data_IF_248089134564
#
_entry.id   IF_248089134564
#
_cell.length_a   1.000
_cell.length_b   1.000
_cell.length_c   1.000
_cell.angle_alpha   90.00
_cell.angle_beta   90.00
_cell.angle_gamma   90.00
#
_symmetry.space_group_name_H-M   'P 1'
#
loop_
_entity.id
_entity.type
_entity.pdbx_description
1 polymer ?
#
# COMPACT_ATOMS: atom_id res chain seq x y z
N UNK A 1 26.31 26.22 44.16
CA UNK A 1 27.19 24.75 43.55
C UNK A 1 25.37 24.79 42.40
N UNK A 2 25.04 25.22 41.48
CA UNK A 2 23.72 25.45 40.61
C UNK A 2 24.20 24.00 39.74
N UNK A 3 23.62 22.94 39.77
CA UNK A 3 23.23 21.60 39.13
C UNK A 3 22.67 21.85 37.69
N UNK A 4 23.18 22.20 36.66
CA UNK A 4 23.59 22.03 35.53
C UNK A 4 22.90 21.07 35.22
N UNK A 5 21.62 20.88 34.95
CA UNK A 5 20.97 19.72 34.62
C UNK A 5 20.75 19.62 32.86
N UNK A 6 21.80 18.96 32.25
CA UNK A 6 22.23 19.01 30.94
C UNK A 6 20.27 18.58 30.12
N UNK A 7 20.18 19.79 28.81
CA UNK A 7 19.36 19.31 28.33
C UNK A 7 18.73 18.33 27.83
N UNK A 8 19.86 17.45 27.63
CA UNK A 8 20.16 16.03 26.86
C UNK A 8 19.41 15.03 28.11
N UNK A 9 19.62 15.45 29.39
CA UNK A 9 19.19 14.27 30.17
C UNK A 9 17.40 14.51 30.25
N UNK A 10 16.61 15.45 29.83
CA UNK A 10 15.60 15.51 29.34
C UNK A 10 14.92 14.90 28.84
N UNK A 11 15.52 14.69 27.30
CA UNK A 11 15.33 14.23 26.34
C UNK A 11 15.57 12.97 26.47
N UNK A 12 16.64 12.12 27.24
CA UNK A 12 16.58 11.20 27.41
C UNK A 12 15.60 10.42 28.37
N UNK A 13 14.99 11.11 29.38
CA UNK A 13 13.73 11.14 30.28
C UNK A 13 12.62 10.97 29.31
N UNK A 14 12.40 11.65 28.35
CA UNK A 14 11.09 11.58 27.77
C UNK A 14 10.69 10.24 26.77
N UNK A 15 12.08 10.34 25.63
CA UNK A 15 11.82 9.07 25.14
C UNK A 15 11.61 7.87 25.85
N UNK A 16 12.24 7.58 26.96
CA UNK A 16 12.08 6.37 27.60
C UNK A 16 10.54 6.42 28.20
N UNK A 17 10.00 7.22 29.18
CA UNK A 17 9.32 7.20 29.38
C UNK A 17 7.63 7.07 28.13
N UNK A 18 7.82 7.40 27.32
CA UNK A 18 7.08 7.50 25.68
C UNK A 18 7.39 5.67 24.96
N UNK A 19 8.26 4.96 25.62
CA UNK A 19 8.99 3.53 25.44
C UNK A 19 7.81 2.64 26.60
N UNK A 20 7.63 2.87 27.54
CA UNK A 20 7.49 2.44 28.88
C UNK A 20 5.88 2.42 28.64
N UNK A 21 4.98 3.84 28.25
CA UNK A 21 3.80 4.21 27.68
C UNK A 21 3.43 3.03 26.84
N UNK A 22 4.01 2.93 25.75
CA UNK A 22 3.72 1.72 24.72
C UNK A 22 3.59 0.63 25.24
N UNK A 23 4.62 0.28 26.10
CA UNK A 23 4.99 -1.18 26.70
C UNK A 23 3.32 -1.54 27.25
N UNK A 24 3.21 -0.15 28.20
CA UNK A 24 1.73 -0.42 29.61
C UNK A 24 0.79 -1.02 28.86
N UNK A 25 0.82 -0.18 26.85
CA UNK A 25 -0.72 -0.17 26.69
C UNK A 25 -0.62 0.64 25.36
N UNK A 26 -0.54 0.26 24.15
CA UNK A 26 -0.25 0.98 22.86
C UNK A 26 -1.17 1.94 22.48
N UNK A 27 -2.84 1.44 22.71
CA UNK A 27 -3.89 1.88 23.08
C UNK A 27 -3.94 3.08 23.48
N UNK A 28 -3.03 3.54 24.29
CA UNK A 28 -3.17 4.54 25.23
C UNK A 28 -2.35 5.87 24.67
N UNK A 29 -1.59 6.19 23.77
CA UNK A 29 -0.52 6.87 22.66
C UNK A 29 -1.82 7.42 21.66
N UNK A 30 -1.05 8.23 21.56
CA UNK A 30 -1.75 9.60 20.75
C UNK A 30 -1.22 9.40 19.25
N UNK A 31 -1.60 9.33 18.04
CA UNK A 31 -0.76 9.45 16.88
C UNK A 31 0.53 10.00 16.37
N UNK A 32 0.55 11.09 16.98
CA UNK A 32 1.83 11.54 17.51
C UNK A 32 2.96 10.89 18.00
N UNK A 33 2.23 10.31 19.19
CA UNK A 33 3.21 9.95 20.28
C UNK A 33 3.79 8.48 19.62
N UNK A 34 3.05 7.53 18.64
CA UNK A 34 3.59 6.65 17.77
C UNK A 34 4.04 7.02 16.86
N UNK A 35 4.15 8.29 15.99
CA UNK A 35 4.95 8.67 15.33
C UNK A 35 6.63 9.16 15.74
N UNK A 36 6.27 9.83 16.67
CA UNK A 36 7.64 10.01 17.66
C UNK A 36 8.22 8.89 18.11
N UNK A 37 7.81 8.00 18.82
CA UNK A 37 8.51 6.40 18.73
C UNK A 37 9.04 6.13 17.59
N UNK A 38 8.54 5.78 16.48
CA UNK A 38 9.23 5.21 14.84
C UNK A 38 10.38 6.21 14.75
N UNK A 39 10.03 7.54 14.45
CA UNK A 39 11.00 8.70 14.16
C UNK A 39 12.22 8.35 14.99
N UNK A 40 11.94 8.14 16.05
CA UNK A 40 13.05 8.07 17.11
C UNK A 40 14.26 7.01 16.76
N UNK A 41 13.57 6.04 16.22
CA UNK A 41 14.57 4.71 15.44
C UNK A 41 15.19 5.57 14.53
N UNK A 42 14.57 6.05 13.63
CA UNK A 42 15.18 6.55 12.19
C UNK A 42 16.19 7.74 12.34
N UNK A 43 15.51 8.55 13.13
CA UNK A 43 16.53 9.71 13.69
C UNK A 43 16.85 9.73 14.71
N UNK A 44 18.34 8.84 15.04
CA UNK A 44 18.43 9.05 16.04
C UNK A 44 19.49 10.29 16.79
N UNK A 45 19.23 10.45 18.22
CA UNK A 45 19.93 11.67 18.93
C UNK A 45 19.29 12.84 18.57
N UNK A 46 18.84 12.86 17.77
CA UNK A 46 17.17 14.35 17.71
C UNK A 46 16.11 14.10 18.50
N UNK A 47 15.19 15.70 18.49
CA UNK A 47 13.82 15.81 19.84
C UNK A 47 13.16 15.48 17.81
N UNK A 48 12.03 14.22 17.93
CA UNK A 48 11.46 14.65 16.56
C UNK A 48 10.08 14.45 17.01
N UNK A 49 9.91 15.62 18.60
CA UNK A 49 8.58 15.87 18.33
C UNK A 49 7.31 16.45 18.21
N UNK A 50 8.26 17.90 17.23
CA UNK A 50 8.08 18.52 16.33
C UNK A 50 7.90 18.06 14.83
N UNK A 51 8.51 17.38 14.69
CA UNK A 51 8.74 16.49 13.31
C UNK A 51 7.48 15.56 13.35
N UNK A 52 7.00 14.59 14.59
CA UNK A 52 6.02 13.82 14.82
C UNK A 52 4.77 14.41 14.40
N UNK A 53 4.54 15.59 15.06
CA UNK A 53 3.33 16.29 14.94
C UNK A 53 3.26 16.95 13.55
N UNK A 54 4.34 17.61 12.96
CA UNK A 54 4.29 18.28 11.87
C UNK A 54 3.42 17.14 10.75
N UNK A 55 4.39 15.56 10.92
CA UNK A 55 3.97 14.65 10.02
C UNK A 55 2.24 14.58 10.16
N UNK A 56 1.45 14.24 11.37
CA UNK A 56 0.02 13.55 11.97
C UNK A 56 -0.30 15.39 11.33
N UNK A 57 -0.36 15.80 11.62
CA UNK A 57 -0.77 17.10 11.10
C UNK A 57 -1.43 17.48 9.72
N UNK A 58 -0.55 16.75 9.13
CA UNK A 58 -0.34 17.37 7.76
C UNK A 58 -0.77 15.91 6.60
N UNK A 59 -1.34 14.55 7.39
CA UNK A 59 -1.10 13.75 7.09
C UNK A 59 -3.02 13.47 8.08
N UNK A 60 -2.95 13.94 8.59
CA UNK A 60 -4.39 13.89 9.56
C UNK A 60 -4.76 12.22 10.07
N UNK A 61 -3.35 11.74 10.16
CA UNK A 61 -3.67 10.09 10.80
C UNK A 61 -2.66 9.25 10.09
N UNK A 62 -2.14 8.43 10.79
CA UNK A 62 -0.88 7.38 10.56
C UNK A 62 -1.38 6.09 9.79
N UNK A 63 -2.51 6.48 8.57
CA UNK A 63 -2.78 5.79 8.09
C UNK A 63 -2.08 6.58 6.15
N UNK A 64 -2.28 7.96 6.61
CA UNK A 64 -2.29 8.97 5.42
C UNK A 64 -0.74 8.60 5.30
N UNK A 65 0.19 8.60 5.88
CA UNK A 65 1.36 8.70 5.96
C UNK A 65 1.93 7.96 5.23
N UNK A 66 1.57 6.72 4.87
CA UNK A 66 1.75 5.78 3.69
C UNK A 66 1.28 6.41 2.39
N UNK A 67 0.62 7.09 2.72
CA UNK A 67 0.11 8.26 1.10
C UNK A 67 1.16 9.11 0.69
N UNK A 68 1.44 9.64 1.74
CA UNK A 68 2.36 11.61 1.25
C UNK A 68 3.37 10.99 1.35
N UNK A 69 3.97 12.09 0.32
CA UNK A 69 5.05 12.43 0.18
C UNK A 69 5.94 13.07 1.32
N UNK A 70 6.79 12.70 2.08
CA UNK A 70 6.76 12.89 3.48
C UNK A 70 8.28 13.59 3.09
N UNK A 71 9.38 13.59 2.16
CA UNK A 71 10.30 14.36 1.52
C UNK A 71 9.79 15.78 1.62
N UNK A 72 8.65 16.04 1.28
CA UNK A 72 7.78 17.62 1.23
C UNK A 72 7.80 18.43 2.54
N UNK A 73 8.32 17.40 3.96
CA UNK A 73 8.03 17.80 5.33
C UNK A 73 9.14 18.08 5.87
N UNK A 74 9.31 19.62 5.58
CA UNK A 74 10.78 19.71 6.60
C UNK A 74 11.10 18.90 8.06
N UNK A 75 12.51 18.52 7.53
CA UNK A 75 12.90 17.61 8.38
C UNK A 75 12.97 16.09 8.55
N UNK A 76 12.01 15.76 7.47
CA UNK A 76 11.37 14.32 7.47
C UNK A 76 12.36 13.40 6.64
N UNK A 77 13.06 14.52 5.19
CA UNK A 77 13.91 14.41 4.70
C UNK A 77 13.71 12.58 3.89
N UNK A 78 14.80 11.97 2.78
CA UNK A 78 14.43 10.76 2.59
C UNK A 78 14.71 9.72 3.17
N UNK A 79 15.18 9.11 4.26
CA UNK A 79 15.52 8.03 5.06
C UNK A 79 14.17 8.01 5.93
N UNK A 80 13.39 9.27 6.18
CA UNK A 80 11.95 9.20 6.79
C UNK A 80 10.71 8.02 5.81
N UNK A 81 11.23 8.62 4.39
CA UNK A 81 10.29 8.19 3.40
C UNK A 81 10.63 6.46 2.89
N UNK A 82 11.86 6.63 2.26
CA UNK A 82 12.50 5.39 2.65
C UNK A 82 12.10 4.24 3.82
N UNK A 83 12.34 4.37 5.01
CA UNK A 83 11.62 3.61 6.05
C UNK A 83 10.03 3.43 5.77
N UNK A 84 8.91 4.36 5.72
CA UNK A 84 7.84 3.99 5.62
C UNK A 84 7.62 3.30 4.43
N UNK A 85 7.97 3.82 3.23
CA UNK A 85 8.33 2.41 1.94
C UNK A 85 8.82 0.38 2.25
N UNK A 86 9.43 1.04 3.09
CA UNK A 86 10.10 -0.29 3.88
C UNK A 86 9.31 -1.24 4.59
N UNK A 87 8.42 -0.47 5.20
CA UNK A 87 7.39 -1.17 6.42
C UNK A 87 6.06 -1.22 5.25
N UNK A 88 5.75 -1.02 4.10
CA UNK A 88 4.64 -0.75 3.37
C UNK A 88 5.04 -2.18 2.80
N UNK A 89 6.13 -2.22 2.16
CA UNK A 89 6.56 -3.34 1.29
C UNK A 89 6.84 -5.17 2.56
N UNK A 90 7.40 -4.84 3.73
CA UNK A 90 7.32 -5.18 4.41
C UNK A 90 5.75 -6.19 5.30
N UNK A 91 4.85 -5.23 4.77
CA UNK A 91 3.82 -5.40 5.58
C UNK A 91 3.13 -6.35 4.26
N UNK A 92 3.46 -5.93 3.02
CA UNK A 92 2.95 -6.45 1.63
C UNK A 92 3.77 -7.59 1.65
N UNK A 93 5.06 -8.04 1.88
CA UNK A 93 4.96 -9.69 1.88
C UNK A 93 5.27 -9.92 3.17
N UNK A 94 4.53 -9.86 3.88
CA UNK A 94 4.18 -10.38 5.30
C UNK A 94 2.92 -11.04 4.95
N UNK A 95 1.83 -10.03 4.44
CA UNK A 95 0.84 -10.70 3.97
C UNK A 95 0.86 -12.06 2.53
N UNK A 96 1.77 -11.68 1.83
CA UNK A 96 2.54 -12.31 1.17
C UNK A 96 3.45 -13.67 1.50
N UNK A 97 4.10 -13.52 2.55
CA UNK A 97 5.32 -14.52 3.46
C UNK A 97 4.61 -15.95 3.15
N UNK A 98 3.52 -16.06 3.51
CA UNK A 98 2.32 -17.07 3.38
C UNK A 98 2.42 -18.15 1.69
N UNK A 99 2.79 -17.52 1.30
CA UNK A 99 3.06 -17.56 -0.41
C UNK A 99 4.18 -19.02 -0.65
N UNK A 100 5.55 -19.23 0.47
CA UNK A 100 6.08 -20.37 0.03
C UNK A 100 5.65 -21.82 1.05
N UNK A 101 5.05 -21.02 2.31
CA UNK A 101 4.00 -22.49 3.04
C UNK A 101 2.60 -22.53 2.73
N UNK A 102 1.93 -21.43 2.49
CA UNK A 102 0.78 -21.36 2.52
C UNK A 102 0.10 -20.23 1.24
N UNK A 103 0.25 -20.60 0.36
CA UNK A 103 -0.02 -19.66 -1.14
C UNK A 103 -1.30 -19.20 -0.67
N UNK A 104 -0.97 -17.37 -0.81
CA UNK A 104 -2.79 -16.42 -0.70
C UNK A 104 -3.78 -16.87 -1.62
N UNK A 105 -4.60 -17.65 -1.33
CA UNK A 105 -5.96 -18.17 -2.31
C UNK A 105 -6.63 -16.73 -2.03
N UNK A 106 -6.89 -16.32 -3.53
CA UNK A 106 -7.93 -15.65 -3.94
C UNK A 106 -9.10 -15.50 -3.82
N UNK A 107 -10.06 -16.34 -3.41
CA UNK A 107 -10.89 -16.83 -3.26
C UNK A 107 -12.32 -16.07 -2.92
N UNK A 108 -12.53 -15.16 -1.78
CA UNK A 108 -13.08 -14.08 -2.05
C UNK A 108 -12.56 -12.73 -1.99
N UNK A 109 -13.97 -11.84 -2.39
CA UNK A 109 -13.18 -10.35 -2.30
C UNK A 109 -12.80 -9.73 -1.28
N UNK A 110 -13.03 -9.95 -0.44
CA UNK A 110 -12.74 -9.57 1.55
C UNK A 110 -11.03 -9.88 1.23
N UNK A 111 -10.62 -11.35 1.22
CA UNK A 111 -9.42 -11.40 0.66
C UNK A 111 -8.14 -10.32 -0.36
N UNK A 112 -9.15 -10.35 -1.25
CA UNK A 112 -8.62 -9.29 -2.75
C UNK A 112 -8.65 -8.14 -2.53
N UNK A 113 -9.50 -7.36 -1.34
CA UNK A 113 -9.47 -6.19 -1.17
C UNK A 113 -8.68 -6.11 -0.23
N UNK A 114 -8.53 -6.87 0.80
CA UNK A 114 -7.39 -6.25 1.88
C UNK A 114 -5.76 -6.14 1.38
N UNK A 115 -5.60 -6.89 0.27
CA UNK A 115 -4.23 -7.27 -0.57
C UNK A 115 -4.06 -5.89 -1.15
N UNK A 116 -5.38 -5.76 -2.31
CA UNK A 116 -5.28 -4.50 -3.11
C UNK A 116 -5.32 -3.39 -2.55
N UNK A 117 -5.93 -3.06 -1.12
CA UNK A 117 -5.78 -1.79 -0.44
C UNK A 117 -4.42 -1.50 -0.15
N UNK A 118 -3.71 -2.18 0.72
CA UNK A 118 -2.42 -2.41 0.94
C UNK A 118 -1.38 -1.94 -0.27
N UNK A 119 -1.60 -2.87 -0.89
CA UNK A 119 -0.86 -2.94 -2.14
C UNK A 119 -0.94 -1.54 -2.76
N UNK A 120 -2.03 -0.99 -3.21
CA UNK A 120 -2.01 0.53 -4.30
C UNK A 120 -3.49 1.03 -3.64
N UNK A 121 -4.58 0.51 -2.69
CA UNK A 121 -5.68 1.01 -2.20
C UNK A 121 -5.43 2.53 -1.32
N UNK A 122 -4.24 2.75 -0.86
CA UNK A 122 -3.65 3.65 -0.25
C UNK A 122 -3.27 4.91 -0.53
N UNK A 123 -2.40 4.73 -2.35
CA UNK A 123 -1.74 5.64 -2.65
C UNK A 123 -2.69 6.53 -3.11
N UNK A 124 -1.86 8.09 -3.28
CA UNK A 124 -2.34 9.33 -4.19
C UNK A 124 -2.70 9.25 -5.57
N UNK A 125 -1.54 8.32 -6.18
CA UNK A 125 -1.82 8.40 -7.06
C UNK A 125 -2.26 7.16 -7.94
N UNK A 126 -2.78 7.16 -8.58
CA UNK A 126 -3.62 5.84 -9.70
C UNK A 126 -2.89 4.59 -9.90
N UNK A 127 -2.65 3.74 -9.67
CA UNK A 127 -1.75 2.53 -9.85
C UNK A 127 -2.74 1.28 -10.66
N UNK A 128 -2.23 0.92 -11.88
CA UNK A 128 -2.92 -0.31 -12.54
C UNK A 128 -1.91 -1.90 -11.96
N UNK A 129 -2.39 -2.74 -11.11
CA UNK A 129 -1.84 -4.17 -10.79
C UNK A 129 -2.58 -5.37 -11.82
N UNK A 130 -1.79 -5.93 -12.01
CA UNK A 130 -2.19 -7.29 -12.42
C UNK A 130 -1.53 -8.62 -11.65
N UNK A 131 -2.98 -9.60 -11.03
CA UNK A 131 -2.89 -10.24 -10.51
C UNK A 131 -2.80 -11.87 -10.98
N UNK A 132 -1.56 -12.63 -11.11
CA UNK A 132 -1.45 -13.87 -11.55
C UNK A 132 -1.40 -14.72 -10.45
N UNK A 133 -2.34 -15.87 -11.25
CA UNK A 133 -3.44 -16.63 -10.13
C UNK A 133 -3.10 -17.96 -11.04
N UNK A 134 -2.99 -19.28 -10.20
CA UNK A 134 -2.78 -20.64 -10.56
C UNK A 134 -4.72 -21.49 -10.64
N UNK A 135 -4.58 -22.15 -11.37
CA UNK A 135 -5.37 -22.84 -11.24
C UNK A 135 -6.54 -23.22 -9.87
N UNK A 136 -5.35 -22.96 -8.90
CA UNK A 136 -6.52 -23.49 -7.14
C UNK A 136 -6.79 -21.95 -7.14
N UNK A 137 -6.35 -21.04 -7.71
CA UNK A 137 -7.08 -19.65 -7.29
C UNK A 137 -5.67 -18.93 -6.19
N UNK A 138 -4.84 -19.55 -6.02
CA UNK A 138 -3.60 -19.35 -5.18
C UNK A 138 -2.74 -18.20 -6.01
N UNK A 139 -2.34 -17.21 -5.69
CA UNK A 139 -1.47 -16.00 -5.93
C UNK A 139 -0.30 -16.50 -6.28
N UNK A 140 0.01 -16.49 -7.57
CA UNK A 140 1.54 -16.57 -8.09
C UNK A 140 2.18 -15.56 -8.05
N UNK A 141 1.76 -14.66 -8.28
CA UNK A 141 2.63 -13.12 -7.87
C UNK A 141 1.59 -12.17 -8.93
N UNK A 142 2.50 -11.07 -8.66
CA UNK A 142 1.71 -9.67 -9.01
C UNK A 142 2.45 -9.46 -9.92
N UNK A 143 2.18 -7.61 -10.85
CA UNK A 143 2.88 -6.52 -10.86
C UNK A 143 1.90 -5.51 -11.11
N UNK A 144 2.97 -4.19 -10.62
CA UNK A 144 1.94 -2.88 -11.03
C UNK A 144 2.55 -2.56 -12.02
N UNK A 145 1.93 -2.35 -13.15
CA UNK A 145 2.13 -2.40 -14.54
C UNK A 145 2.24 -0.91 -14.80
N UNK A 146 1.60 -0.29 -14.41
CA UNK A 146 1.28 1.56 -14.44
C UNK A 146 0.94 2.20 -12.78
N UNK A 147 1.75 3.40 -12.90
CA UNK A 147 1.97 3.79 -11.45
C UNK A 147 2.07 5.83 -12.20
N UNK A 148 0.71 6.33 -12.02
CA UNK A 148 0.45 7.59 -13.10
C UNK A 148 1.05 8.85 -12.25
N UNK A 149 1.42 9.80 -13.42
CA UNK A 149 0.89 11.27 -13.34
C UNK A 149 0.40 11.21 -14.67
N UNK A 150 0.02 12.82 -14.60
CA UNK A 150 -1.04 13.45 -15.25
C UNK A 150 -1.62 13.00 -16.62
N UNK A 151 -0.31 12.45 -17.45
CA UNK A 151 -0.23 11.36 -18.73
C UNK A 151 -0.66 10.26 -18.76
N UNK A 152 -1.92 9.29 -18.69
CA UNK A 152 -2.01 8.08 -18.60
C UNK A 152 -0.61 7.18 -19.00
N UNK A 153 -0.54 6.43 -17.92
CA UNK A 153 0.23 5.42 -18.37
C UNK A 153 0.24 4.26 -19.25
N UNK A 154 -0.28 4.18 -20.74
CA UNK A 154 -1.20 3.45 -21.09
C UNK A 154 -0.43 1.69 -20.74
N UNK A 155 -1.57 1.36 -20.28
CA UNK A 155 -2.05 -0.30 -19.96
C UNK A 155 -2.05 -0.93 -21.27
N UNK A 156 -0.90 -1.91 -21.83
CA UNK A 156 -1.03 -2.80 -22.83
C UNK A 156 -1.51 -3.93 -22.60
N UNK A 157 -2.41 -4.61 -23.12
CA UNK A 157 -3.08 -5.97 -23.09
C UNK A 157 -1.66 -6.44 -23.30
N UNK A 158 -1.03 -6.76 -23.87
CA UNK A 158 0.38 -7.49 -24.35
C UNK A 158 1.16 -7.75 -23.35
N UNK A 159 1.52 -6.43 -23.03
CA UNK A 159 2.41 -6.87 -21.76
C UNK A 159 2.12 -7.90 -20.54
N UNK A 160 0.72 -7.67 -20.19
CA UNK A 160 -0.18 -8.37 -19.27
C UNK A 160 -0.25 -9.82 -19.81
N UNK A 161 -0.67 -10.23 -21.42
CA UNK A 161 -0.58 -11.58 -21.47
C UNK A 161 0.77 -12.11 -21.58
N UNK A 162 1.96 -11.12 -21.88
CA UNK A 162 3.62 -11.85 -22.12
C UNK A 162 3.79 -12.54 -20.39
N UNK A 163 3.16 -11.69 -19.08
CA UNK A 163 3.88 -11.97 -18.05
C UNK A 163 2.91 -13.04 -17.62
N UNK A 164 1.30 -13.19 -18.06
CA UNK A 164 0.68 -14.06 -17.18
C UNK A 164 1.00 -15.93 -18.01
N UNK A 165 2.07 -15.80 -19.33
CA UNK A 165 2.81 -16.37 -19.88
C UNK A 165 3.74 -17.06 -19.31
N UNK A 166 4.92 -16.15 -18.70
CA UNK A 166 5.79 -16.49 -17.90
C UNK A 166 5.85 -16.25 -16.56
N UNK A 167 4.40 -16.27 -15.93
CA UNK A 167 4.41 -16.37 -14.66
C UNK A 167 3.36 -17.91 -14.54
N UNK A 168 3.14 -18.80 -15.93
CA UNK A 168 2.79 -19.84 -16.09
C UNK A 168 0.84 -19.79 -15.39
N UNK A 169 0.25 -18.33 -15.67
CA UNK A 169 -0.94 -18.09 -14.96
C UNK A 169 -2.02 -18.60 -15.66
N UNK A 170 -2.89 -19.29 -14.59
CA UNK A 170 -4.33 -19.79 -15.51
C UNK A 170 -5.05 -18.54 -15.61
N UNK A 171 -5.08 -17.83 -14.98
CA UNK A 171 -6.38 -16.50 -14.31
C UNK A 171 -5.35 -15.57 -14.19
N UNK A 172 -5.94 -14.36 -14.65
CA UNK A 172 -5.84 -12.55 -14.30
C UNK A 172 -6.67 -12.34 -13.46
N UNK A 173 -6.21 -11.65 -12.54
CA UNK A 173 -7.15 -10.62 -12.05
C UNK A 173 -6.68 -9.17 -12.04
N UNK A 174 -7.31 -8.08 -13.14
CA UNK A 174 -6.45 -6.95 -12.48
C UNK A 174 -7.48 -5.57 -11.88
N UNK A 175 -6.50 -4.90 -11.37
CA UNK A 175 -7.09 -3.86 -10.25
C UNK A 175 -6.51 -2.45 -10.49
N UNK A 176 -7.19 -1.86 -10.19
CA UNK A 176 -6.60 -0.19 -9.90
C UNK A 176 -7.20 0.11 -9.09
N UNK A 177 -6.74 1.43 -8.46
CA UNK A 177 -6.91 2.60 -7.32
C UNK A 177 -7.83 3.57 -7.49
N UNK A 178 -8.65 3.95 -7.35
CA UNK A 178 -9.43 5.34 -6.90
C UNK A 178 -8.68 6.17 -6.15
N UNK A 179 -7.79 7.16 -6.46
CA UNK A 179 -7.40 8.27 -5.19
C UNK A 179 -8.60 9.44 -4.83
N UNK A 180 -9.63 9.49 -5.74
CA UNK A 180 -10.81 10.28 -5.72
C UNK A 180 -11.68 9.92 -4.80
N UNK A 181 -11.84 8.46 -4.32
CA UNK A 181 -12.67 7.60 -3.85
C UNK A 181 -13.89 7.04 -4.38
N UNK A 182 -14.02 7.42 -5.80
CA UNK A 182 -15.38 7.00 -6.61
C UNK A 182 -15.02 5.59 -6.98
N UNK A 183 -16.01 4.80 -6.79
CA UNK A 183 -15.74 3.28 -7.47
C UNK A 183 -16.70 2.86 -8.67
N UNK A 184 -16.82 4.50 -9.01
CA UNK A 184 -17.88 4.13 -10.54
C UNK A 184 -16.39 4.22 -11.81
N UNK A 185 -16.43 2.90 -11.93
CA UNK A 185 -15.54 2.75 -13.77
C UNK A 185 -15.78 3.39 -14.65
N UNK A 186 -14.79 4.22 -15.48
CA UNK A 186 -14.70 5.23 -16.20
C UNK A 186 -15.45 3.85 -17.63
N UNK A 187 -15.59 4.71 -18.89
CA UNK A 187 -15.56 3.94 -19.93
C UNK A 187 -13.86 3.61 -20.59
N UNK A 188 -13.58 4.02 -20.12
CA UNK A 188 -11.91 3.56 -20.11
C UNK A 188 -11.49 2.53 -19.70
N UNK A 189 -12.04 1.81 -18.25
CA UNK A 189 -11.99 0.77 -17.19
C UNK A 189 -12.51 -0.23 -18.09
N UNK A 190 -13.95 0.07 -18.89
CA UNK A 190 -14.55 -0.79 -19.46
C UNK A 190 -13.82 -1.37 -20.84
N UNK A 191 -13.58 -0.13 -21.61
CA UNK A 191 -12.41 -0.35 -22.65
C UNK A 191 -11.11 -1.26 -22.32
N UNK A 192 -10.62 -0.83 -21.29
CA UNK A 192 -9.28 -1.54 -21.26
C UNK A 192 -9.69 -3.36 -20.68
N UNK A 193 -10.59 -3.31 -20.24
CA UNK A 193 -11.25 -4.51 -19.06
C UNK A 193 -10.89 -5.86 -20.55
N UNK A 194 -12.21 -5.08 -21.45
CA UNK A 194 -12.67 -5.92 -22.57
C UNK A 194 -11.05 -6.14 -23.69
N UNK A 195 -10.66 -5.71 -23.93
CA UNK A 195 -9.33 -5.87 -24.83
C UNK A 195 -8.28 -6.73 -23.89
N UNK A 196 -8.20 -6.55 -22.67
CA UNK A 196 -7.06 -7.63 -21.59
C UNK A 196 -7.98 -8.91 -21.52
N UNK A 197 -9.22 -8.95 -21.21
CA UNK A 197 -10.04 -10.28 -21.65
C UNK A 197 -9.54 -10.57 -22.84
N UNK A 198 -9.58 -10.22 -23.95
CA UNK A 198 -9.45 -10.54 -25.48
C UNK A 198 -8.25 -11.62 -25.73
N UNK A 199 -7.03 -10.75 -25.22
CA UNK A 199 -5.84 -10.99 -25.16
C UNK A 199 -5.74 -12.15 -24.54
N UNK A 200 -6.37 -12.33 -23.61
CA UNK A 200 -5.93 -13.55 -22.70
C UNK A 200 -6.46 -14.43 -23.37
N UNK A 201 -7.67 -14.42 -23.62
CA UNK A 201 -8.40 -15.86 -24.02
C UNK A 201 -7.86 -16.18 -25.15
N UNK A 202 -7.13 -15.76 -26.16
CA UNK A 202 -5.83 -16.09 -27.00
C UNK A 202 -5.37 -17.08 -26.63
N UNK A 203 -4.58 -16.88 -25.55
CA UNK A 203 -3.68 -18.06 -24.82
C UNK A 203 -4.55 -18.70 -23.86
N UNK A 204 -5.50 -19.08 -23.98
CA UNK A 204 -6.71 -20.26 -22.87
C UNK A 204 -6.19 -19.73 -20.94
N UNK A 205 -6.10 -17.96 -21.48
CA UNK A 205 -5.76 -17.84 -19.76
C UNK A 205 -7.70 -16.86 -19.72
N UNK A 206 -7.92 -16.86 -18.44
CA UNK A 206 -8.61 -16.13 -18.22
C UNK A 206 -9.56 -15.16 -17.41
N UNK A 207 -9.43 -14.10 -17.55
CA UNK A 207 -9.68 -12.34 -16.41
C UNK A 207 -10.84 -13.18 -15.60
N UNK A 208 -10.86 -12.93 -14.26
CA UNK A 208 -11.49 -13.51 -13.13
C UNK A 208 -12.12 -12.19 -13.22
N UNK A 209 -11.19 -11.07 -12.52
CA UNK A 209 -11.92 -9.88 -12.53
C UNK A 209 -11.18 -8.73 -12.55
N UNK A 210 -11.91 -7.25 -12.31
CA UNK A 210 -10.89 -6.34 -12.72
C UNK A 210 -11.96 -5.48 -11.17
N UNK A 211 -11.00 -5.18 -10.20
CA UNK A 211 -11.23 -4.58 -9.39
C UNK A 211 -10.83 -3.29 -9.39
N UNK A 212 -11.96 -2.46 -8.76
CA UNK A 212 -11.59 -0.77 -8.34
C UNK A 212 -11.46 -0.67 -6.80
N UNK A 213 -10.18 -0.32 -6.76
CA UNK A 213 -10.23 0.02 -5.06
C UNK A 213 -10.10 1.01 -4.79
N UNK A 214 -10.60 2.19 -3.09
CA UNK A 214 -10.44 2.89 -2.86
C UNK A 214 -9.61 2.33 -1.05
N UNK A 215 -9.76 3.39 -0.72
CA UNK A 215 -8.67 3.23 0.82
C UNK A 215 -9.53 2.53 1.71
N UNK A 216 -11.55 2.73 1.87
CA UNK A 216 -12.47 1.76 2.63
C UNK A 216 -12.99 1.15 1.89
N UNK A 217 -12.95 0.97 0.72
CA UNK A 217 -14.35 0.01 -0.33
C UNK A 217 -13.69 -0.30 -1.95
N UNK A 218 -14.44 -1.55 -2.12
CA UNK A 218 -14.01 -1.73 -3.22
C UNK A 218 -15.18 -2.05 -4.30
N UNK A 219 -15.50 -2.04 -5.72
CA UNK A 219 -16.25 -2.32 -6.45
C UNK A 219 -15.15 -3.91 -7.52
N UNK A 220 -15.77 -5.18 -7.48
CA UNK A 220 -15.84 -6.17 -8.70
C UNK A 220 -16.71 -5.92 -9.62
N UNK A 221 -16.16 -5.70 -10.76
CA UNK A 221 -16.58 -5.01 -11.88
C UNK A 221 -17.92 -6.89 -12.08
N UNK A 222 -16.98 -8.30 -12.16
CA UNK A 222 -17.41 -9.22 -12.15
C UNK A 222 -19.17 -9.37 -11.84
N UNK A 223 -18.80 -9.31 -10.25
CA UNK A 223 -20.11 -9.15 -9.44
C UNK A 223 -21.09 -8.16 -9.57
N UNK A 224 -20.49 -6.95 -10.23
CA UNK A 224 -21.45 -5.80 -10.81
C UNK A 224 -21.94 -6.44 -12.73
N UNK A 225 -21.53 -7.36 -12.84
CA UNK A 225 -21.71 -8.01 -14.30
C UNK A 225 -21.40 -6.85 -15.55
N UNK A 226 -20.31 -6.32 -15.12
CA UNK A 226 -19.67 -5.42 -15.97
C UNK A 226 -19.12 -6.32 -17.03
N UNK A 227 -18.19 -7.44 -16.91
CA UNK A 227 -17.40 -8.28 -17.51
C UNK A 227 -18.30 -9.53 -17.28
#
# INVERSE_FOLDING_TARGET
MICFFSMEDHKKGHRQRLKEKFRSGPSALHDYEIMELVLSYIIPRRDVKILAKDIIDKTESLRKVFRTDLTAISGAGDEVQLFFNILREFYVRMEHGNLKFEPLVLDSGSIIFKFLRMLIGISDKENFVSLFVDKNKRLISYEVVSSGTVDRTAVYPREIAELALRRKASYVIIAHNHPSGSLIPSEEDLNITERISKALETLDIKLLDHIIVTDTSFLSMKAQKLI
#
